data_IF_923573704713
#
_entry.id   IF_923573704713
#
_cell.length_a   1.000
_cell.length_b   1.000
_cell.length_c   1.000
_cell.angle_alpha   90.00
_cell.angle_beta   90.00
_cell.angle_gamma   90.00
#
_symmetry.space_group_name_H-M   'P 1'
#
loop_
_entity.id
_entity.type
_entity.pdbx_description
1 polymer ?
#
# COMPACT_ATOMS: atom_id res chain seq x y z
N UNK A 1 -9.41 21.31 5.49
CA UNK A 1 -9.92 19.62 5.64
C UNK A 1 -10.61 20.09 7.27
N UNK A 2 -11.83 19.16 7.42
CA UNK A 2 -12.48 19.63 8.36
C UNK A 2 -11.39 19.00 9.57
N UNK A 3 -11.31 19.82 10.71
CA UNK A 3 -10.65 19.26 11.79
C UNK A 3 -10.79 17.83 12.55
N UNK A 4 -12.26 17.62 12.26
CA UNK A 4 -12.90 16.04 12.78
C UNK A 4 -12.23 15.14 11.78
N UNK A 5 -12.46 15.44 10.07
CA UNK A 5 -11.74 14.67 9.40
C UNK A 5 -10.46 13.98 9.24
N UNK A 6 -9.79 14.92 9.63
CA UNK A 6 -8.53 15.09 10.05
C UNK A 6 -7.80 14.09 11.38
N UNK A 7 -9.07 14.17 12.58
CA UNK A 7 -8.22 13.60 13.70
C UNK A 7 -9.20 12.14 13.21
N UNK A 8 -10.13 11.57 12.55
CA UNK A 8 -10.57 10.75 12.45
C UNK A 8 -9.06 9.89 11.45
N UNK A 9 -8.92 10.77 10.37
CA UNK A 9 -7.43 10.27 9.49
C UNK A 9 -6.42 9.91 10.41
N UNK A 10 -6.27 10.56 10.65
CA UNK A 10 -4.86 10.07 12.00
C UNK A 10 -4.80 9.34 12.93
N UNK A 11 -6.20 8.88 13.64
CA UNK A 11 -6.76 8.03 14.29
C UNK A 11 -6.66 6.35 13.68
N UNK A 12 -7.36 6.42 12.20
CA UNK A 12 -7.18 5.48 11.55
C UNK A 12 -5.74 4.90 10.96
N UNK A 13 -4.83 6.20 10.46
CA UNK A 13 -3.57 5.63 10.41
C UNK A 13 -2.60 5.01 11.71
N UNK A 14 -2.95 5.61 12.82
CA UNK A 14 -2.05 5.42 14.12
C UNK A 14 -2.57 3.61 14.49
N UNK A 15 -3.85 3.57 14.12
CA UNK A 15 -4.24 1.96 14.59
C UNK A 15 -4.02 1.04 13.32
N UNK A 16 -3.71 1.26 11.91
CA UNK A 16 -3.27 0.78 11.17
C UNK A 16 -1.61 0.49 11.26
N UNK A 17 -0.84 1.75 11.46
CA UNK A 17 0.30 1.62 12.13
C UNK A 17 0.76 0.53 13.31
N UNK A 18 -0.22 0.47 13.87
CA UNK A 18 0.00 -0.69 15.64
C UNK A 18 -0.52 -2.23 14.69
N UNK A 19 -0.66 -2.41 14.04
CA UNK A 19 -1.34 -3.92 13.54
C UNK A 19 -0.83 -3.61 11.91
N UNK A 20 0.03 -3.63 11.77
CA UNK A 20 0.99 -3.85 10.29
C UNK A 20 0.91 -5.57 10.08
N UNK A 21 0.43 -5.92 8.40
CA UNK A 21 0.57 -6.62 8.06
C UNK A 21 1.13 -7.08 6.71
N UNK A 22 2.07 -8.08 6.40
CA UNK A 22 2.45 -8.49 5.49
C UNK A 22 1.78 -8.59 4.12
N UNK A 23 2.83 -8.67 3.24
CA UNK A 23 2.11 -8.68 1.72
C UNK A 23 1.37 -10.02 1.81
N UNK A 24 -0.06 -10.19 1.17
CA UNK A 24 -0.26 -11.39 1.12
C UNK A 24 -1.20 -11.59 2.16
N UNK A 25 -1.17 -10.91 3.72
CA UNK A 25 -1.98 -11.57 4.89
C UNK A 25 -2.84 -10.24 5.18
N UNK A 26 -3.35 -8.96 5.02
CA UNK A 26 -3.63 -7.98 5.00
C UNK A 26 -4.84 -7.79 5.25
N UNK A 27 -5.43 -9.42 5.50
CA UNK A 27 -7.09 -9.22 6.13
C UNK A 27 -7.71 -8.08 7.38
N UNK A 28 -6.59 -8.01 8.32
CA UNK A 28 -6.88 -7.42 9.36
C UNK A 28 -7.17 -5.79 8.62
N UNK A 29 -5.99 -5.24 8.09
CA UNK A 29 -5.95 -3.74 7.32
C UNK A 29 -7.20 -3.72 6.64
N UNK A 30 -7.28 -4.28 5.97
CA UNK A 30 -8.79 -4.51 4.73
C UNK A 30 -9.53 -4.60 5.53
N UNK A 31 -9.81 -4.94 6.77
CA UNK A 31 -11.15 -4.66 7.52
C UNK A 31 -11.53 -3.92 8.19
N UNK A 32 -9.95 -3.39 8.63
CA UNK A 32 -10.12 -1.99 9.50
C UNK A 32 -10.37 -0.61 8.44
N UNK A 33 -10.00 -0.45 7.30
CA UNK A 33 -10.28 0.25 6.28
C UNK A 33 -11.74 0.26 5.57
N UNK A 34 -12.36 -0.49 5.24
CA UNK A 34 -13.40 -1.31 5.11
C UNK A 34 -14.52 -0.73 6.15
N UNK A 35 -14.56 -0.99 6.99
CA UNK A 35 -15.12 -0.42 8.35
C UNK A 35 -15.27 0.94 8.40
N UNK A 36 -13.91 1.92 8.15
CA UNK A 36 -13.42 3.22 8.38
C UNK A 36 -14.25 3.77 7.57
N UNK A 37 -14.54 3.05 6.51
CA UNK A 37 -15.44 3.70 5.00
C UNK A 37 -16.86 3.36 5.23
N UNK A 38 -17.45 2.34 5.41
CA UNK A 38 -18.83 2.58 6.17
C UNK A 38 -19.15 3.00 6.98
N UNK A 39 -18.21 3.24 8.02
CA UNK A 39 -18.86 4.34 9.01
C UNK A 39 -18.98 5.92 8.51
N UNK A 40 -18.43 6.15 7.55
CA UNK A 40 -18.12 7.61 7.68
C UNK A 40 -18.54 7.59 5.72
N UNK A 41 -18.89 6.76 4.78
CA UNK A 41 -19.28 7.23 3.50
C UNK A 41 -20.28 6.51 3.28
N UNK A 42 -21.23 7.10 2.05
CA UNK A 42 -22.20 6.27 1.70
C UNK A 42 -21.86 5.35 0.53
N UNK A 43 -20.19 5.02 0.49
CA UNK A 43 -19.81 4.20 -0.72
C UNK A 43 -20.48 2.81 -0.58
N UNK A 44 -20.55 2.52 -2.09
CA UNK A 44 -20.68 1.19 -2.40
C UNK A 44 -19.26 0.34 -1.88
N UNK A 45 -19.20 -0.62 -1.48
CA UNK A 45 -17.40 -1.05 -1.39
C UNK A 45 -17.35 -2.85 -1.80
N UNK A 46 -16.38 -3.20 -2.46
CA UNK A 46 -16.47 -4.29 -3.51
C UNK A 46 -14.97 -5.18 -2.55
N UNK A 47 -15.67 -5.92 -1.95
CA UNK A 47 -14.08 -6.77 -1.46
C UNK A 47 -14.11 -8.03 -2.94
N UNK A 48 -12.61 -7.62 -2.89
CA UNK A 48 -12.20 -9.04 -4.36
C UNK A 48 -11.18 -9.59 -3.35
N UNK A 49 -11.34 -10.27 -2.55
CA UNK A 49 -10.81 -11.16 -1.91
C UNK A 49 -9.40 -10.56 -0.50
N UNK A 50 -8.20 -10.64 -1.77
CA UNK A 50 -7.24 -9.82 -1.07
C UNK A 50 -6.80 -8.45 -0.89
N UNK A 51 -7.76 -8.02 -1.69
CA UNK A 51 -8.03 -6.34 -1.92
C UNK A 51 -9.56 -6.00 -2.00
N UNK A 52 -9.69 -4.63 -2.08
CA UNK A 52 -11.26 -4.17 -2.12
C UNK A 52 -10.97 -2.66 -3.23
N UNK A 53 -12.13 -1.87 -3.49
CA UNK A 53 -12.39 -1.13 -3.98
C UNK A 53 -13.47 -0.22 -3.54
N UNK A 54 -13.70 0.84 -3.99
CA UNK A 54 -14.93 1.42 -3.06
C UNK A 54 -15.36 2.55 -4.28
N UNK A 55 -16.35 2.73 -4.67
CA UNK A 55 -17.16 3.70 -5.44
C UNK A 55 -17.87 4.77 -5.13
N UNK A 56 -17.65 6.02 -5.94
CA UNK A 56 -18.59 7.36 -5.81
C UNK A 56 -18.59 7.44 -7.43
N UNK A 57 -20.18 7.58 -7.23
CA UNK A 57 -21.20 8.05 -8.64
C UNK A 57 -21.38 9.06 -8.48
N UNK A 58 -21.62 10.34 -9.53
CA UNK A 58 -21.37 11.85 -9.39
C UNK A 58 -23.01 11.97 -9.65
N UNK A 59 -23.58 11.01 -10.31
CA UNK A 59 -25.09 10.64 -11.20
C UNK A 59 -25.13 11.43 -12.32
N UNK A 60 -23.75 11.93 -13.31
CA UNK A 60 -24.03 12.41 -14.43
C UNK A 60 -23.82 10.99 -15.44
N UNK A 61 -24.51 10.78 -16.53
CA UNK A 61 -24.39 10.24 -17.59
C UNK A 61 -23.20 10.44 -18.13
N UNK A 62 -22.38 9.43 -18.65
CA UNK A 62 -21.29 9.42 -19.53
C UNK A 62 -20.30 10.28 -18.46
N UNK A 63 -19.88 10.25 -17.65
CA UNK A 63 -18.57 10.58 -16.31
C UNK A 63 -17.59 9.78 -16.90
N UNK A 64 -16.43 11.17 -16.71
CA UNK A 64 -14.85 10.18 -16.46
C UNK A 64 -15.07 9.05 -15.47
N UNK A 65 -14.07 8.65 -15.37
CA UNK A 65 -13.95 7.39 -14.87
C UNK A 65 -12.65 7.60 -14.40
N UNK A 66 -12.07 7.82 -12.62
CA UNK A 66 -10.86 8.02 -12.45
C UNK A 66 -10.78 7.64 -10.64
N UNK A 67 -9.37 6.30 -11.09
CA UNK A 67 -8.78 5.87 -9.91
C UNK A 67 -8.32 6.18 -9.03
N UNK A 68 -8.37 6.46 -7.47
CA UNK A 68 -7.03 6.89 -6.76
C UNK A 68 -6.75 5.85 -6.03
N UNK A 69 -5.70 5.43 -5.97
CA UNK A 69 -4.70 4.17 -5.41
C UNK A 69 -4.45 4.42 -3.97
N UNK A 70 -4.04 3.55 -3.13
CA UNK A 70 -2.92 3.34 -2.25
C UNK A 70 -2.64 2.07 -1.98
N UNK A 71 -1.46 1.71 -1.41
CA UNK A 71 -0.70 0.30 -1.18
C UNK A 71 -1.57 0.26 0.41
N UNK A 72 -1.60 -1.40 1.10
CA UNK A 72 -1.96 -1.25 2.52
C UNK A 72 -0.95 -2.29 2.80
N UNK A 73 -0.16 -2.71 2.50
CA UNK A 73 0.85 -3.76 3.30
C UNK A 73 1.65 -3.70 4.36
N UNK A 74 2.54 -4.08 4.64
CA UNK A 74 3.74 -3.35 5.31
C UNK A 74 4.91 -4.57 5.39
N UNK A 75 6.29 -3.98 5.58
CA UNK A 75 7.61 -4.43 5.16
C UNK A 75 7.68 -5.72 6.88
N UNK A 76 8.78 -6.87 6.69
CA UNK A 76 8.87 -7.74 7.51
C UNK A 76 10.52 -6.67 8.38
N UNK A 77 10.00 -5.72 8.88
CA UNK A 77 10.85 -4.94 9.67
C UNK A 77 10.69 -5.03 11.32
N UNK A 78 11.77 -4.95 12.21
CA UNK A 78 11.52 -4.44 13.59
C UNK A 78 11.03 -3.45 13.55
N UNK A 79 10.52 -2.48 14.10
CA UNK A 79 10.31 -1.47 14.40
C UNK A 79 11.46 -0.90 15.98
N UNK A 80 12.32 0.11 15.52
CA UNK A 80 12.60 0.49 17.02
C UNK A 80 12.46 1.99 17.49
N UNK A 81 11.15 2.40 16.69
CA UNK A 81 10.97 3.42 17.45
C UNK A 81 10.18 3.57 18.92
N UNK A 82 9.84 4.52 20.28
CA UNK A 82 8.93 4.82 20.88
C UNK A 82 8.00 5.70 20.42
N UNK A 83 7.14 5.20 19.88
CA UNK A 83 5.95 5.86 19.72
C UNK A 83 4.92 5.08 20.04
N UNK A 84 3.59 6.18 20.90
CA UNK A 84 2.53 5.82 21.06
C UNK A 84 1.64 4.81 20.78
N UNK A 85 1.73 4.50 19.30
CA UNK A 85 1.40 3.73 18.15
C UNK A 85 2.19 2.84 17.26
N UNK A 86 3.36 3.17 17.63
CA UNK A 86 4.17 1.88 17.55
C UNK A 86 3.54 0.16 17.21
N UNK A 87 4.21 -0.50 16.21
CA UNK A 87 3.94 -1.45 15.72
C UNK A 87 3.93 -2.42 17.30
N UNK A 88 2.71 -3.21 17.19
CA UNK A 88 2.52 -4.35 18.42
C UNK A 88 2.85 -5.36 17.78
N UNK A 89 2.87 -5.71 16.27
CA UNK A 89 3.71 -7.52 15.18
C UNK A 89 5.36 -7.10 15.50
N UNK A 90 5.80 -8.29 15.97
CA UNK A 90 7.17 -8.38 16.19
C UNK A 90 7.78 -8.46 15.32
N UNK A 91 8.34 -7.98 14.58
CA UNK A 91 9.26 -7.96 12.92
C UNK A 91 8.78 -7.60 12.01
N UNK A 92 7.50 -6.56 12.23
CA UNK A 92 6.35 -6.36 11.00
C UNK A 92 6.51 -4.79 11.45
N UNK A 93 6.34 -3.66 10.28
CA UNK A 93 6.26 -2.58 10.23
C UNK A 93 6.16 -2.03 9.17
N UNK A 94 5.50 -1.07 9.32
CA UNK A 94 5.00 -0.02 7.99
C UNK A 94 6.17 1.36 8.08
N UNK A 95 7.02 0.78 7.49
CA UNK A 95 8.29 1.79 7.27
C UNK A 95 8.61 2.23 5.70
N UNK A 96 7.66 1.96 5.24
CA UNK A 96 7.28 2.22 3.61
C UNK A 96 6.42 3.45 3.70
N UNK A 97 5.10 3.21 4.45
CA UNK A 97 4.27 4.37 4.73
C UNK A 97 2.99 4.12 4.08
N UNK A 98 2.66 3.06 3.78
CA UNK A 98 1.23 2.43 3.59
C UNK A 98 0.44 2.94 4.10
N UNK A 99 0.58 3.07 5.65
CA UNK A 99 -0.57 2.97 6.45
C UNK A 99 -1.19 4.74 6.32
N UNK A 100 -0.38 5.72 6.05
CA UNK A 100 -0.63 6.77 5.55
C UNK A 100 -0.98 6.85 4.62
N UNK A 101 -0.65 6.08 3.50
CA UNK A 101 -0.95 6.19 1.91
C UNK A 101 -2.48 5.93 2.09
N UNK A 102 -3.11 5.11 2.91
CA UNK A 102 -4.66 4.27 2.97
C UNK A 102 -5.58 5.11 3.79
N UNK A 103 -4.79 5.56 4.76
CA UNK A 103 -5.61 6.65 5.65
C UNK A 103 -5.87 7.90 4.97
N UNK A 104 -4.69 8.25 3.91
CA UNK A 104 -4.75 9.44 3.06
C UNK A 104 -6.23 9.27 1.95
N UNK A 105 -6.05 8.11 1.29
CA UNK A 105 -6.46 7.86 0.52
C UNK A 105 -8.08 7.50 0.77
N UNK A 106 -8.77 6.83 2.15
CA UNK A 106 -9.78 7.11 3.31
C UNK A 106 -10.36 8.11 3.52
N UNK A 107 -9.16 9.38 3.73
CA UNK A 107 -10.27 10.33 3.60
C UNK A 107 -10.45 11.29 3.06
N UNK A 108 -9.99 11.14 1.56
CA UNK A 108 -9.86 11.50 0.12
C UNK A 108 -11.26 11.37 -0.25
N UNK A 109 -12.02 9.87 0.17
CA UNK A 109 -13.15 9.12 0.18
C UNK A 109 -14.07 10.10 0.77
N UNK A 110 -14.09 9.97 2.21
CA UNK A 110 -15.15 10.99 3.09
C UNK A 110 -14.92 12.16 2.40
N UNK A 111 -13.64 12.69 1.87
CA UNK A 111 -14.25 14.37 1.30
C UNK A 111 -14.71 14.13 0.34
N UNK A 112 -14.74 13.65 -0.55
CA UNK A 112 -15.53 13.47 -2.14
C UNK A 112 -17.18 13.46 -2.01
N UNK A 113 -17.17 12.27 -0.81
CA UNK A 113 -18.48 12.17 -0.36
C UNK A 113 -19.56 13.55 0.00
N UNK A 114 -18.89 14.32 0.75
CA UNK A 114 -19.41 15.37 1.50
C UNK A 114 -19.32 16.61 0.70
N UNK A 115 -18.27 16.43 -0.80
CA UNK A 115 -18.02 17.97 -1.25
C UNK A 115 -18.73 17.43 -2.75
N UNK A 116 -18.67 16.28 -2.98
CA UNK A 116 -19.18 15.85 -4.50
C UNK A 116 -17.62 16.36 -5.31
N UNK A 117 -17.80 15.29 -6.58
CA UNK A 117 -17.15 15.23 -7.48
C UNK A 117 -17.72 15.32 -8.98
N UNK A 118 -16.96 16.11 -9.48
CA UNK A 118 -17.79 15.98 -11.53
C UNK A 118 -17.54 14.42 -12.24
N UNK A 119 -17.18 13.68 -12.07
CA UNK A 119 -16.48 12.25 -12.67
C UNK A 119 -16.74 10.92 -11.13
N UNK A 120 -16.88 10.15 -12.02
CA UNK A 120 -17.71 8.71 -11.29
C UNK A 120 -15.54 9.04 -10.63
N UNK A 121 -15.17 8.31 -9.27
CA UNK A 121 -14.05 8.09 -8.39
C UNK A 121 -13.84 6.64 -7.80
N UNK A 122 -13.03 5.96 -8.39
CA UNK A 122 -12.78 4.64 -7.84
C UNK A 122 -11.81 4.48 -6.68
N UNK A 123 -11.77 4.17 -5.65
CA UNK A 123 -10.86 3.88 -4.24
C UNK A 123 -10.29 2.68 -4.29
N UNK A 124 -9.34 2.88 -4.91
CA UNK A 124 -8.19 1.28 -4.66
C UNK A 124 -7.43 1.20 -3.83
N UNK A 125 -7.62 0.10 -2.44
CA UNK A 125 -6.80 -0.38 -1.63
C UNK A 125 -6.00 -1.49 -1.97
N UNK A 126 -5.00 -1.59 -2.64
CA UNK A 126 -3.92 -2.25 -3.22
C UNK A 126 -3.58 -3.30 -1.97
N UNK A 127 -3.45 -4.35 -1.86
CA UNK A 127 -2.17 -5.57 -1.54
C UNK A 127 -1.08 -6.05 -2.08
N UNK A 128 -0.04 -6.45 -0.85
CA UNK A 128 0.92 -7.35 -1.62
C UNK A 128 2.20 -6.30 -2.46
N UNK A 129 1.65 -5.03 -2.53
CA UNK A 129 2.99 -3.88 -3.05
C UNK A 129 4.38 -4.27 -2.87
N UNK A 130 4.73 -4.56 -1.94
CA UNK A 130 6.20 -4.85 -1.56
C UNK A 130 6.59 -6.23 -2.22
N UNK A 131 6.00 -6.78 -2.53
CA UNK A 131 6.43 -8.04 -3.68
C UNK A 131 6.05 -8.12 -4.78
N UNK A 132 4.79 -7.16 -5.55
CA UNK A 132 4.90 -6.90 -6.38
C UNK A 132 3.64 -7.89 -7.09
N UNK A 133 2.96 -8.70 -6.12
CA UNK A 133 1.87 -9.50 -6.55
C UNK A 133 0.83 -8.52 -6.88
N UNK A 134 0.25 -7.52 -5.53
CA UNK A 134 -1.13 -6.84 -6.01
C UNK A 134 -1.62 -6.03 -6.78
N UNK A 135 -0.45 -5.51 -7.73
CA UNK A 135 -0.31 -4.49 -8.77
C UNK A 135 -1.29 -4.77 -10.54
N UNK A 136 -0.58 -6.07 -10.63
CA UNK A 136 -1.17 -6.54 -11.80
C UNK A 136 -2.86 -7.20 -11.53
N UNK A 137 -3.06 -7.59 -10.45
CA UNK A 137 -4.37 -7.98 -10.37
C UNK A 137 -5.42 -6.85 -9.98
N UNK A 138 -4.73 -5.87 -9.34
CA UNK A 138 -5.68 -4.59 -9.25
C UNK A 138 -5.87 -4.43 -10.68
N UNK A 139 -4.98 -3.62 -11.33
CA UNK A 139 -4.95 -3.27 -12.86
C UNK A 139 -6.05 -4.21 -13.46
N UNK A 140 -6.80 -4.95 -13.21
CA UNK A 140 -7.64 -5.86 -14.26
C UNK A 140 -9.09 -4.72 -14.03
N UNK A 141 -9.05 -4.40 -13.01
CA UNK A 141 -10.29 -3.50 -12.99
C UNK A 141 -10.02 -2.22 -13.66
N UNK A 142 -9.06 -1.80 -14.35
CA UNK A 142 -8.97 -0.96 -15.12
C UNK A 142 -9.70 -0.73 -16.29
N UNK A 143 -9.38 -1.92 -16.89
CA UNK A 143 -10.48 -2.37 -18.02
C UNK A 143 -11.30 -2.72 -17.91
N UNK A 144 -12.12 -3.33 -16.84
CA UNK A 144 -13.27 -3.94 -16.61
C UNK A 144 -14.40 -2.64 -16.30
N UNK A 145 -14.11 -1.43 -15.67
CA UNK A 145 -15.03 -0.86 -15.18
C UNK A 145 -14.42 0.81 -15.69
N UNK A 146 -13.56 0.70 -16.85
CA UNK A 146 -13.21 1.61 -17.99
C UNK A 146 -13.40 2.70 -17.46
N UNK A 147 -12.07 2.75 -16.57
CA UNK A 147 -10.89 3.60 -16.16
C UNK A 147 -9.97 4.60 -16.56
N UNK A 148 -10.05 5.98 -16.69
CA UNK A 148 -9.05 6.42 -17.77
C UNK A 148 -7.87 7.07 -17.58
N UNK A 149 -7.91 7.33 -15.88
CA UNK A 149 -7.07 7.60 -14.88
C UNK A 149 -6.76 7.01 -13.99
N UNK A 150 -6.14 6.82 -13.68
CA UNK A 150 -5.20 6.22 -12.02
C UNK A 150 -3.99 7.36 -11.95
N UNK A 151 -4.65 7.68 -10.06
CA UNK A 151 -3.80 8.88 -9.43
C UNK A 151 -3.15 7.83 -8.01
N UNK A 152 -1.61 8.05 -8.02
CA UNK A 152 -1.12 7.63 -6.77
C UNK A 152 -0.44 8.47 -6.08
N UNK A 153 -0.34 8.19 -4.54
CA UNK A 153 0.62 8.99 -4.52
C UNK A 153 1.59 8.45 -3.47
N UNK A 154 3.31 8.48 -3.39
CA UNK A 154 4.10 8.31 -2.30
C UNK A 154 4.83 8.96 -1.42
N UNK A 155 4.69 8.85 0.05
CA UNK A 155 5.57 9.98 0.67
C UNK A 155 6.69 9.85 0.50
N UNK A 156 7.73 10.43 0.73
CA UNK A 156 9.15 10.84 0.32
C UNK A 156 9.81 11.30 1.79
N UNK A 157 10.99 10.68 2.48
CA UNK A 157 11.18 10.93 3.71
C UNK A 157 12.31 12.05 2.84
N UNK A 158 12.60 13.34 3.76
CA UNK A 158 13.43 14.58 3.76
C UNK A 158 13.83 15.66 2.95
N UNK A 159 12.00 15.54 2.60
CA UNK A 159 11.78 16.88 2.04
C UNK A 159 10.84 17.64 2.51
N UNK A 160 10.30 18.68 2.34
CA UNK A 160 9.33 19.83 3.25
C UNK A 160 7.93 19.48 3.33
N UNK A 161 7.51 18.87 4.43
CA UNK A 161 5.55 19.15 4.68
C UNK A 161 5.14 19.91 3.82
N UNK A 162 4.35 18.57 3.25
CA UNK A 162 2.81 19.37 2.26
C UNK A 162 3.70 19.87 0.90
N UNK A 163 4.81 19.38 0.37
CA UNK A 163 5.46 19.81 -1.19
C UNK A 163 5.26 18.61 -2.03
N UNK A 164 4.37 18.72 -2.73
CA UNK A 164 4.16 17.60 -3.67
C UNK A 164 5.36 18.34 -4.64
N UNK A 165 5.68 16.76 -5.68
CA UNK A 165 6.55 16.52 -6.20
C UNK A 165 5.80 15.79 -7.54
N UNK A 166 5.93 16.54 -8.74
CA UNK A 166 5.82 15.77 -10.12
C UNK A 166 6.56 16.01 -10.97
N UNK A 167 6.32 14.99 -12.01
CA UNK A 167 7.16 14.85 -13.10
C UNK A 167 6.23 14.50 -14.22
N UNK A 168 6.47 15.15 -15.36
CA UNK A 168 6.19 14.54 -16.88
C UNK A 168 6.94 13.30 -17.32
N UNK A 169 6.52 12.16 -18.05
CA UNK A 169 6.86 11.04 -18.18
C UNK A 169 7.40 10.43 -16.99
N UNK A 170 8.36 9.42 -17.82
CA UNK A 170 8.49 8.38 -16.68
C UNK A 170 9.14 8.88 -15.00
N UNK A 171 8.61 8.43 -13.86
CA UNK A 171 8.73 8.69 -12.74
C UNK A 171 9.54 7.33 -12.14
N UNK A 172 9.21 6.44 -11.77
CA UNK A 172 9.95 5.16 -11.34
C UNK A 172 10.28 4.09 -12.64
N UNK A 173 11.34 3.56 -12.52
CA UNK A 173 12.26 2.64 -13.10
C UNK A 173 11.20 1.61 -12.88
N UNK A 174 11.11 0.38 -13.46
CA UNK A 174 11.03 -1.08 -13.38
C UNK A 174 11.73 -1.63 -13.24
N UNK A 175 11.72 -2.47 -12.03
CA UNK A 175 12.42 -3.30 -11.08
C UNK A 175 12.24 -4.63 -11.28
N UNK A 176 13.57 -5.92 -11.51
CA UNK A 176 13.11 -6.73 -11.52
C UNK A 176 14.03 -7.69 -10.13
N UNK A 177 13.74 -8.18 -9.46
CA UNK A 177 14.37 -8.76 -8.47
C UNK A 177 15.20 -10.30 -8.63
N UNK A 178 16.48 -10.77 -8.54
CA UNK A 178 16.28 -12.29 -8.62
C UNK A 178 17.32 -12.76 -7.55
N UNK A 179 17.25 -14.19 -7.01
CA UNK A 179 17.63 -14.56 -6.26
C UNK A 179 18.40 -15.87 -6.34
N UNK A 180 19.71 -15.62 -6.09
CA UNK A 180 20.79 -16.74 -6.09
C UNK A 180 20.84 -16.96 -5.05
N UNK A 181 20.96 -18.64 -5.36
CA UNK A 181 21.08 -19.99 -3.99
C UNK A 181 22.34 -20.23 -4.53
N UNK A 182 23.26 -20.71 -3.51
CA UNK A 182 24.23 -20.78 -3.38
C UNK A 182 24.45 -22.40 -2.63
N UNK A 183 24.77 -23.36 -2.90
CA UNK A 183 25.08 -24.50 -1.89
C UNK A 183 26.17 -24.97 -1.86
N UNK A 184 26.55 -25.07 -1.09
CA UNK A 184 28.05 -25.35 -0.45
C UNK A 184 27.72 -26.97 0.51
N UNK A 185 29.24 -27.46 0.63
CA UNK A 185 29.30 -29.05 0.95
C UNK A 185 30.41 -28.66 2.75
N UNK A 186 30.07 -28.41 3.58
CA UNK A 186 30.86 -28.32 4.87
C UNK A 186 32.05 -29.59 4.69
N UNK A 187 33.57 -29.22 5.35
CA UNK A 187 34.70 -30.42 5.35
C UNK A 187 35.01 -29.49 6.94
N UNK A 188 36.12 -30.21 7.25
CA UNK A 188 37.03 -29.93 8.13
C UNK A 188 38.09 -29.14 7.36
N UNK A 189 38.58 -28.22 8.57
CA UNK A 189 39.19 -26.90 7.92
C UNK A 189 40.61 -27.93 7.59
N UNK A 190 41.27 -28.80 7.87
CA UNK A 190 42.44 -29.33 7.53
C UNK A 190 42.52 -30.23 5.97
N UNK A 191 41.02 -30.51 5.60
CA UNK A 191 40.74 -31.07 4.26
C UNK A 191 39.75 -30.01 3.48
N UNK A 192 40.12 -28.77 3.35
CA UNK A 192 39.02 -28.29 2.46
C UNK A 192 39.34 -28.52 0.60
N UNK A 193 39.72 -29.43 0.57
CA UNK A 193 39.96 -29.85 -0.88
C UNK A 193 38.31 -30.79 -0.71
N UNK A 194 37.69 -31.66 0.34
CA UNK A 194 37.25 -32.51 0.17
C UNK A 194 35.40 -31.68 0.53
N UNK A 195 35.48 -30.41 0.76
CA UNK A 195 34.83 -29.54 0.66
C UNK A 195 34.10 -28.43 -0.66
N UNK A 196 33.11 -28.08 -0.66
CA UNK A 196 32.12 -27.38 -1.27
C UNK A 196 32.53 -25.39 -0.83
N UNK A 197 33.63 -24.49 -1.09
CA UNK A 197 32.64 -23.29 -0.19
C UNK A 197 32.40 -22.87 -1.46
N UNK A 198 31.08 -21.85 -1.34
CA UNK A 198 30.02 -21.14 -2.08
C UNK A 198 30.54 -19.95 -2.04
N UNK A 199 31.76 -19.70 -1.84
CA UNK A 199 32.29 -17.79 -1.44
C UNK A 199 33.12 -17.82 -3.13
N UNK A 200 33.79 -19.01 -3.32
CA UNK A 200 34.41 -18.69 -4.58
C UNK A 200 33.30 -18.73 -6.25
N UNK A 201 31.97 -18.83 -5.91
CA UNK A 201 30.68 -18.46 -6.83
C UNK A 201 30.26 -17.15 -6.35
N UNK A 202 30.49 -16.81 -5.48
CA UNK A 202 29.96 -15.22 -5.11
C UNK A 202 30.59 -14.03 -5.68
N UNK A 203 32.25 -14.24 -5.15
CA UNK A 203 32.98 -13.37 -5.73
C UNK A 203 33.20 -13.11 -7.31
#
# INVERSE_FOLDING_TARGET
MDDILYEKAVALRHALHAAPELSGREAGTKRMLQQFLQANTPLSITDCGAWFYAVYRCGRPGARRIAFRADIDALPIQEKNSLPYASRCPGVAHKCGHDGHAAALAALACRVCAEGAPCDIYFIFQHAEETGEGGAVCAALLEQADIEEVYAFHNMPGLAQGTVFLREGTMHCASTGMTLHFTGAPTHASTPELGRNPAAAIS
#
